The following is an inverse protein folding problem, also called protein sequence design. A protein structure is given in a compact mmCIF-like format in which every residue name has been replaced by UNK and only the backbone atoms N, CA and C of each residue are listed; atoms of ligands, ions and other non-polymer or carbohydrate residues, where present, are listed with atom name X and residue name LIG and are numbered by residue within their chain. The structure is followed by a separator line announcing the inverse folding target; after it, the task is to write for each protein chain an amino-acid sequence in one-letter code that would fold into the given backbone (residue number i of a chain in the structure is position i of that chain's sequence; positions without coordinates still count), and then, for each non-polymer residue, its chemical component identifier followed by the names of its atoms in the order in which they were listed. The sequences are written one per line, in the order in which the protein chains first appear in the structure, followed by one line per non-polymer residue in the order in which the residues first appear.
data_IF_525614080550
#
_entry.id   IF_525614080550
#
_cell.length_a   1.000
_cell.length_b   1.000
_cell.length_c   1.000
_cell.angle_alpha   90.00
_cell.angle_beta   90.00
_cell.angle_gamma   90.00
#
_symmetry.space_group_name_H-M   'P 1'
#
loop_
_entity.id
_entity.type
_entity.pdbx_description
1 polymer ?
#
# COMPACT_ATOMS: atom_id res chain seq x y z
N UNK A 1 11.63 8.25 13.54
CA UNK A 1 10.80 9.36 13.38
C UNK A 1 9.31 9.25 14.52
N UNK A 2 9.56 10.43 15.48
CA UNK A 2 8.63 10.56 17.10
C UNK A 2 8.07 11.51 16.37
N UNK A 3 6.79 11.52 16.30
CA UNK A 3 5.87 12.54 15.96
C UNK A 3 5.52 13.60 15.36
N UNK A 4 5.09 12.71 13.69
CA UNK A 4 4.00 13.57 12.92
C UNK A 4 2.81 12.66 13.24
N UNK A 5 2.60 13.21 14.60
CA UNK A 5 0.53 13.21 14.97
C UNK A 5 0.33 14.33 14.38
N UNK A 6 0.28 14.06 13.05
CA UNK A 6 -0.87 14.88 12.41
C UNK A 6 -2.27 13.63 12.65
N UNK A 7 -2.78 13.70 13.79
CA UNK A 7 -3.52 12.98 13.71
C UNK A 7 -4.15 11.62 13.44
N UNK A 8 -4.68 10.80 13.51
CA UNK A 8 -5.72 9.37 12.78
C UNK A 8 -5.48 10.00 11.43
N UNK A 9 -5.23 10.84 10.50
CA UNK A 9 -5.06 11.36 8.94
C UNK A 9 -3.40 10.81 8.87
N UNK A 10 -2.67 11.17 9.68
CA UNK A 10 -1.27 10.84 8.72
C UNK A 10 -0.74 9.44 9.03
N UNK A 11 -1.69 9.20 9.60
CA UNK A 11 -1.27 7.56 9.33
C UNK A 11 -2.08 7.38 8.06
N UNK A 12 -2.79 7.21 7.70
CA UNK A 12 -3.60 7.35 6.29
C UNK A 12 -2.77 7.27 4.87
N UNK A 13 -1.79 8.68 5.33
CA UNK A 13 -1.12 8.81 4.21
C UNK A 13 0.04 8.28 3.97
N UNK A 14 0.34 7.84 5.29
CA UNK A 14 1.61 6.86 4.94
C UNK A 14 1.41 5.43 4.60
N UNK A 15 0.52 4.77 5.20
CA UNK A 15 0.16 3.82 4.15
C UNK A 15 -0.84 3.91 3.16
N UNK A 16 -1.29 4.77 2.62
CA UNK A 16 -1.64 5.03 1.18
C UNK A 16 -0.07 4.97 0.34
N UNK A 17 0.60 5.59 0.56
CA UNK A 17 2.05 5.06 -0.09
C UNK A 17 2.52 3.63 0.13
N UNK A 18 2.83 3.18 1.15
CA UNK A 18 2.82 1.74 1.36
C UNK A 18 2.01 0.97 0.32
N UNK A 19 0.82 1.37 -0.06
CA UNK A 19 -0.36 -0.14 -0.30
C UNK A 19 0.56 1.04 -1.92
N UNK A 20 0.03 1.52 -2.78
CA UNK A 20 0.68 2.03 -4.21
C UNK A 20 1.91 1.61 -3.90
N UNK A 21 3.00 1.86 -3.11
CA UNK A 21 4.59 1.18 -3.83
C UNK A 21 4.31 -0.45 -3.61
N UNK A 22 3.12 -1.14 -2.72
CA UNK A 22 3.15 -2.32 -3.03
C UNK A 22 2.67 -2.89 -4.42
N UNK A 23 1.54 -2.36 -4.81
CA UNK A 23 0.84 -1.90 -6.60
C UNK A 23 1.61 -1.92 -7.36
N UNK A 24 2.04 -1.08 -7.35
CA UNK A 24 3.12 -0.43 -8.62
C UNK A 24 4.28 -1.03 -8.13
N UNK A 25 4.65 -2.13 -7.34
CA UNK A 25 6.07 -2.75 -7.17
C UNK A 25 7.56 -1.53 -7.23
N UNK A 26 6.87 -0.51 -6.23
CA UNK A 26 8.03 0.56 -6.29
C UNK A 26 9.72 -0.29 -5.24
N UNK A 27 10.61 -0.10 -5.61
CA UNK A 27 11.84 -1.11 -4.76
C UNK A 27 12.45 0.78 -3.50
N UNK A 28 11.92 1.72 -4.46
CA UNK A 28 13.10 2.58 -3.59
C UNK A 28 12.42 3.90 -3.17
N UNK A 29 11.62 3.29 -2.64
CA UNK A 29 10.73 4.39 -1.24
C UNK A 29 11.31 4.56 0.24
N UNK A 30 12.54 5.81 -0.19
CA UNK A 30 13.18 6.23 0.58
C UNK A 30 12.61 7.27 1.55
N UNK A 31 13.04 7.71 2.78
CA UNK A 31 12.33 8.87 3.68
C UNK A 31 12.68 10.17 2.86
N UNK A 32 13.27 10.32 1.57
CA UNK A 32 13.16 11.93 1.24
C UNK A 32 12.04 11.68 0.20
N UNK A 33 11.57 11.15 0.01
CA UNK A 33 10.33 10.48 -0.85
C UNK A 33 8.86 10.66 -0.29
N UNK A 34 8.95 11.23 0.49
CA UNK A 34 7.78 11.17 1.77
C UNK A 34 7.81 12.71 1.46
N UNK A 35 6.59 13.51 1.84
CA UNK A 35 6.59 15.03 2.35
C UNK A 35 5.46 15.01 2.47
N UNK A 36 5.71 16.71 3.18
CA UNK A 36 3.69 17.81 3.34
C UNK A 36 4.23 18.43 2.83
N UNK A 37 2.71 19.16 2.69
CA UNK A 37 2.51 20.52 2.39
C UNK A 37 2.37 21.73 3.29
N UNK A 38 3.34 22.27 2.92
CA UNK A 38 3.36 23.66 4.42
C UNK A 38 2.99 24.67 3.66
N UNK A 39 2.16 25.77 4.15
CA UNK A 39 1.83 27.25 4.01
C UNK A 39 3.12 27.80 4.02
N UNK A 40 3.73 29.00 3.13
CA UNK A 40 4.66 29.43 3.14
C UNK A 40 4.37 30.64 3.93
N UNK A 41 2.95 31.22 3.91
CA UNK A 41 2.84 32.36 4.94
C UNK A 41 2.88 32.02 6.29
N UNK A 42 1.85 30.84 6.21
CA UNK A 42 1.05 30.60 8.11
C UNK A 42 2.39 29.54 8.66
N UNK A 43 3.16 28.84 7.80
CA UNK A 43 4.08 27.98 8.31
C UNK A 43 3.07 26.16 9.04
N UNK A 44 1.68 26.70 8.83
CA UNK A 44 1.10 25.47 8.48
C UNK A 44 0.54 24.42 7.98
N UNK A 45 0.76 22.86 8.27
CA UNK A 45 0.92 21.73 7.54
C UNK A 45 -0.84 21.65 7.35
N UNK A 46 -0.67 21.48 5.51
CA UNK A 46 -1.44 21.65 4.65
C UNK A 46 -2.21 20.08 4.60
N UNK A 47 -1.38 19.51 4.37
CA UNK A 47 -1.89 18.00 4.09
C UNK A 47 -0.35 17.08 3.57
N UNK A 48 -0.76 15.81 3.15
CA UNK A 48 0.38 14.81 2.72
C UNK A 48 0.95 15.77 1.04
N UNK A 49 2.31 15.33 0.96
CA UNK A 49 2.59 15.55 -0.67
C UNK A 49 1.74 14.52 -1.48
N UNK A 50 1.48 14.96 -2.64
CA UNK A 50 1.73 13.83 -3.93
C UNK A 50 2.51 12.75 -3.78
N UNK A 51 1.94 11.76 -4.29
CA UNK A 51 3.82 10.74 -4.04
C UNK A 51 3.88 10.84 -5.60
N UNK A 52 5.25 10.53 -5.56
CA UNK A 52 6.37 11.63 -6.26
C UNK A 52 7.70 10.14 -6.39
N UNK A 53 8.58 10.36 -7.29
CA UNK A 53 9.76 9.47 -6.94
C UNK A 53 8.99 8.32 -7.21
N UNK A 54 8.25 7.59 -8.23
CA UNK A 54 8.26 6.30 -8.40
C UNK A 54 8.67 5.63 -9.55
N UNK A 55 10.09 6.46 -9.62
CA UNK A 55 10.67 5.50 -11.28
C UNK A 55 11.22 4.07 -11.08
N UNK A 56 11.37 3.72 -9.78
CA UNK A 56 12.07 2.40 -9.71
C UNK A 56 10.36 1.26 -9.51
N UNK A 57 9.66 1.28 -10.20
CA UNK A 57 8.40 0.63 -10.77
C UNK A 57 8.14 -0.43 -10.88
N UNK A 58 7.68 -0.86 -11.34
CA UNK A 58 6.80 -2.18 -12.64
C UNK A 58 7.66 -2.69 -13.05
N UNK A 59 8.77 -3.94 -12.16
CA UNK A 59 9.72 -3.65 -12.53
C UNK A 59 10.65 -3.69 -13.79
N UNK A 60 10.81 -2.38 -13.54
CA UNK A 60 11.82 -1.62 -13.98
C UNK A 60 12.91 -2.49 -15.25
N UNK A 61 13.62 -3.02 -14.06
CA UNK A 61 14.93 -3.37 -14.25
C UNK A 61 15.11 -5.05 -14.88
N UNK A 62 14.07 -5.43 -14.60
CA UNK A 62 13.60 -6.96 -14.76
C UNK A 62 13.12 -7.53 -16.64
N UNK A 63 13.85 -8.92 -17.02
CA UNK A 63 12.86 -9.23 -18.12
C UNK A 63 12.09 -9.38 -18.00
N UNK A 64 10.73 -9.56 -19.37
CA UNK A 64 9.52 -9.28 -19.23
C UNK A 64 9.02 -11.32 -18.44
N UNK A 65 10.00 -12.17 -18.97
CA UNK A 65 9.66 -13.32 -18.34
C UNK A 65 9.81 -13.32 -16.74
N UNK A 66 10.31 -12.45 -16.08
CA UNK A 66 10.47 -12.56 -14.73
C UNK A 66 9.93 -11.43 -13.89
N UNK A 67 9.21 -10.40 -14.88
CA UNK A 67 7.28 -10.17 -14.21
C UNK A 67 6.91 -10.71 -13.10
N UNK A 68 6.67 -10.32 -12.05
CA UNK A 68 5.51 -10.98 -10.98
C UNK A 68 5.97 -12.38 -10.38
N UNK A 69 7.48 -12.62 -10.07
CA UNK A 69 8.06 -13.79 -10.05
C UNK A 69 9.39 -13.20 -8.89
N UNK A 70 9.76 -13.78 -7.50
CA UNK A 70 10.27 -13.48 -6.77
C UNK A 70 9.76 -12.45 -5.61
N UNK A 71 10.98 -12.46 -4.83
CA UNK A 71 10.51 -11.25 -3.45
C UNK A 71 11.10 -10.29 -4.00
N UNK A 72 10.31 -9.17 -3.84
CA UNK A 72 10.57 -7.87 -4.13
C UNK A 72 10.93 -6.97 -2.88
N UNK A 73 12.47 -6.36 -3.11
CA UNK A 73 12.60 -5.54 -2.17
C UNK A 73 11.95 -4.35 -2.08
N UNK A 74 12.05 -3.79 -0.59
CA UNK A 74 11.58 -1.91 -0.48
C UNK A 74 12.35 -1.72 0.67
N UNK A 75 12.03 -0.16 0.69
CA UNK A 75 12.24 0.81 1.37
C UNK A 75 11.11 1.11 1.89
N UNK A 76 11.25 2.04 2.95
CA UNK A 76 12.28 2.46 4.07
C UNK A 76 11.92 1.78 5.33
N UNK A 77 10.08 1.03 5.83
CA UNK A 77 10.47 0.58 6.89
C UNK A 77 10.76 -1.09 6.97
N UNK A 78 10.22 -1.57 5.72
CA UNK A 78 11.31 -3.55 6.12
C UNK A 78 11.88 -3.38 4.81
N UNK A 79 12.33 -4.67 4.32
CA UNK A 79 12.66 -5.04 3.65
C UNK A 79 12.74 -5.81 2.64
N UNK A 80 10.97 -5.74 2.45
CA UNK A 80 10.12 -6.45 1.50
C UNK A 80 8.75 -6.04 1.70
N UNK A 81 8.00 -6.10 0.16
CA UNK A 81 6.74 -5.55 0.29
C UNK A 81 6.01 -6.46 1.54
N UNK A 82 6.01 -7.58 1.15
CA UNK A 82 5.00 -8.16 2.15
C UNK A 82 5.03 -8.13 3.79
N UNK A 83 6.33 -8.12 3.92
CA UNK A 83 6.62 -7.19 5.46
C UNK A 83 6.20 -5.95 5.33
N UNK A 84 6.62 -5.56 4.59
CA UNK A 84 5.92 -3.71 5.03
C UNK A 84 4.44 -3.32 4.87
N UNK A 85 3.96 -4.17 4.09
CA UNK A 85 1.79 -4.21 3.76
C UNK A 85 1.51 -4.78 5.30
N UNK A 86 2.24 -5.28 5.69
CA UNK A 86 1.74 -5.42 7.81
C UNK A 86 2.11 -4.87 8.50
N UNK A 87 2.62 -3.63 8.18
CA UNK A 87 2.58 -2.35 9.07
C UNK A 87 1.33 -1.43 9.38
N UNK A 88 0.33 -1.76 7.93
CA UNK A 88 -0.93 -0.92 8.04
C UNK A 88 -1.79 -1.66 9.18
N UNK A 89 -2.20 -0.87 9.79
CA UNK A 89 -3.08 -1.19 10.92
C UNK A 89 -4.88 -1.59 10.65
N UNK A 90 -5.16 -1.15 9.28
CA UNK A 90 -6.63 -0.87 8.96
C UNK A 90 -6.34 -0.42 7.63
N UNK A 91 -7.58 -1.72 7.41
CA UNK A 91 -7.55 -1.40 5.50
C UNK A 91 -8.77 -0.76 5.51
N UNK A 92 -9.90 -0.40 5.93
CA UNK A 92 -10.75 0.20 6.40
C UNK A 92 -11.22 1.57 5.35
N UNK A 93 -9.97 2.19 4.93
CA UNK A 93 -10.13 3.75 4.10
C UNK A 93 -9.88 3.28 3.05
N UNK A 94 -10.04 2.03 2.24
CA UNK A 94 -9.39 1.37 0.94
C UNK A 94 -11.07 1.59 0.32
N UNK A 95 -11.02 2.58 -0.73
CA UNK A 95 -12.29 2.02 -2.02
C UNK A 95 -11.62 0.90 -2.80
N UNK A 96 -11.87 -0.34 -2.40
CA UNK A 96 -11.70 -1.69 -3.27
C UNK A 96 -12.27 -1.23 -4.68
N UNK A 97 -13.27 -0.81 -4.87
CA UNK A 97 -13.82 -0.61 -6.25
C UNK A 97 -13.19 0.21 -6.89
N UNK A 98 -12.50 1.11 -6.58
CA UNK A 98 -11.53 2.44 -7.53
C UNK A 98 -10.17 1.18 -7.96
N UNK A 99 -10.25 0.28 -7.77
CA UNK A 99 -9.25 -0.81 -8.05
C UNK A 99 -9.58 -1.78 -9.30
N UNK A 100 -10.68 -1.90 -9.76
CA UNK A 100 -11.42 -2.46 -10.35
C UNK A 100 -11.18 -1.72 -11.71
N UNK A 101 -10.37 -2.26 -12.95
CA UNK A 101 -9.92 -2.02 -14.20
C UNK A 101 -8.74 -1.26 -14.23
N UNK A 102 -7.86 -0.98 -13.32
CA UNK A 102 -6.48 -0.88 -12.99
C UNK A 102 -5.74 -1.35 -13.90
N UNK A 103 -6.03 -2.81 -14.75
CA UNK A 103 -4.85 -3.35 -15.53
C UNK A 103 -5.05 -2.67 -17.45
N UNK A 104 -6.81 -2.26 -16.91
CA UNK A 104 -7.20 -1.43 -18.69
C UNK A 104 -6.61 0.27 -18.51
N UNK A 105 -6.68 0.65 -17.10
CA UNK A 105 -6.06 1.89 -17.06
C UNK A 105 -4.63 2.05 -17.49
N UNK A 106 -3.90 0.97 -16.71
CA UNK A 106 -2.42 0.89 -17.24
C UNK A 106 -2.06 0.67 -18.39
N UNK A 107 -3.00 0.03 -19.30
CA UNK A 107 -3.12 -0.16 -20.88
C UNK A 107 -3.23 0.66 -21.34
N UNK A 108 -3.60 1.71 -21.45
CA UNK A 108 -4.33 3.07 -21.86
C UNK A 108 -2.82 4.16 -21.39
N UNK A 109 -2.59 3.78 -20.36
CA UNK A 109 -1.86 4.80 -20.01
C UNK A 109 -0.04 4.73 -20.99
N UNK A 110 0.16 3.45 -21.17
CA UNK A 110 1.07 3.06 -21.82
C UNK A 110 0.99 2.50 -23.31
N UNK A 111 0.16 2.56 -23.73
CA UNK A 111 -0.32 2.54 -25.21
C UNK A 111 0.44 2.58 -26.54
N UNK A 112 1.31 4.32 -26.15
CA UNK A 112 2.02 5.13 -26.92
C UNK A 112 3.49 4.63 -26.44
N UNK A 113 3.47 4.03 -25.52
CA UNK A 113 5.01 4.16 -24.86
C UNK A 113 5.68 3.36 -25.63
N UNK A 114 6.95 3.54 -26.53
CA UNK A 114 8.13 2.44 -26.97
C UNK A 114 8.55 1.68 -26.21
N UNK A 115 8.30 1.77 -24.70
CA UNK A 115 9.25 0.70 -23.79
C UNK A 115 8.30 -0.33 -23.66
N UNK A 116 6.97 -0.25 -23.76
CA UNK A 116 5.58 -1.26 -23.59
C UNK A 116 5.29 -2.20 -24.90
N UNK A 117 6.28 -3.44 -25.10
CA UNK A 117 5.37 -4.23 -25.57
C UNK A 117 4.23 -4.91 -25.33
N UNK A 118 3.50 -5.54 -26.47
CA UNK A 118 2.45 -6.40 -25.71
C UNK A 118 2.44 -7.24 -24.53
N UNK A 119 3.82 -8.45 -25.07
CA UNK A 119 4.17 -9.09 -23.88
C UNK A 119 4.65 -8.66 -22.43
N UNK A 120 4.95 -7.53 -22.56
CA UNK A 120 5.30 -7.20 -21.47
C UNK A 120 4.34 -6.00 -20.60
N UNK A 121 3.80 -5.22 -21.49
CA UNK A 121 2.45 -4.91 -20.80
C UNK A 121 1.14 -6.17 -20.17
N UNK A 122 1.46 -7.18 -20.87
CA UNK A 122 0.13 -8.35 -20.40
C UNK A 122 1.03 -8.83 -18.83
N UNK A 123 2.71 -8.90 -18.70
CA UNK A 123 3.08 -9.33 -17.99
C UNK A 123 2.82 -8.43 -16.45
N UNK A 124 3.05 -7.44 -16.97
CA UNK A 124 3.12 -5.71 -15.80
C UNK A 124 1.26 -6.36 -14.93
N UNK A 125 0.38 -6.16 -16.30
CA UNK A 125 -0.89 -6.17 -15.56
C UNK A 125 -1.76 -7.72 -15.01
N UNK A 126 -0.88 -8.26 -15.27
CA UNK A 126 -1.08 -10.08 -14.26
C UNK A 126 -0.39 -10.09 -13.09
N UNK A 127 0.95 -9.05 -13.21
CA UNK A 127 1.33 -9.07 -11.82
C UNK A 127 1.07 -7.99 -10.56
N UNK A 128 0.47 -7.09 -11.60
CA UNK A 128 -0.53 -6.07 -10.38
C UNK A 128 -1.83 -6.78 -10.14
N UNK A 129 -2.49 -7.44 -11.04
CA UNK A 129 -3.69 -8.23 -10.81
C UNK A 129 -3.44 -9.00 -9.71
N UNK A 130 -2.18 -9.76 -9.50
CA UNK A 130 -1.72 -10.81 -8.37
C UNK A 130 -1.82 -9.85 -7.36
N UNK A 131 -1.07 -8.65 -7.03
CA UNK A 131 -1.05 -7.76 -6.10
C UNK A 131 -2.05 -7.20 -5.39
N UNK A 132 -3.30 -7.16 -6.68
CA UNK A 132 -4.38 -6.58 -5.89
C UNK A 132 -5.00 -7.71 -4.67
N UNK A 133 -5.02 -9.02 -5.75
CA UNK A 133 -5.48 -10.32 -5.05
C UNK A 133 -4.38 -10.52 -3.47
N UNK A 134 -3.59 -10.96 -3.62
CA UNK A 134 -3.08 -10.51 -2.08
C UNK A 134 -3.11 -9.45 -0.86
N UNK A 135 -3.23 -8.48 -1.67
CA UNK A 135 -3.89 -7.48 -0.59
C UNK A 135 -5.16 -7.75 -0.21
N UNK A 136 -6.08 -7.51 -0.91
CA UNK A 136 -7.26 -8.00 -0.35
C UNK A 136 -7.74 -9.59 0.47
N UNK A 137 -6.73 -10.38 0.19
CA UNK A 137 -6.45 -11.66 1.04
C UNK A 137 -6.25 -10.99 2.18
N UNK A 138 -4.84 -9.84 2.05
CA UNK A 138 -4.39 -9.92 3.55
C UNK A 138 -4.87 -9.01 4.31
N UNK A 139 -5.68 -7.88 3.63
CA UNK A 139 -6.75 -7.08 4.50
C UNK A 139 -7.71 -7.88 5.04
N UNK A 140 -8.15 -8.88 4.35
CA UNK A 140 -9.31 -9.84 4.95
C UNK A 140 -8.84 -10.88 6.11
N UNK A 141 -7.57 -10.92 6.69
CA UNK A 141 -7.19 -11.37 7.20
C UNK A 141 -6.98 -10.84 8.58
N UNK A 142 -6.64 -9.49 7.90
CA UNK A 142 -6.72 -8.56 9.10
C UNK A 142 -7.50 -8.41 10.42
N UNK A 143 -8.62 -8.27 8.91
CA UNK A 143 -10.14 -8.14 9.95
C UNK A 143 -10.71 -9.05 10.77
N UNK A 144 -10.85 -10.55 10.29
CA UNK A 144 -11.12 -11.34 10.89
C UNK A 144 -10.34 -11.50 12.40
N UNK A 145 -9.02 -11.17 12.26
CA UNK A 145 -7.94 -11.20 13.77
C UNK A 145 -8.59 -10.00 14.68
N UNK A 146 -9.10 -8.95 14.14
CA UNK A 146 -9.47 -7.77 14.82
C UNK A 146 -11.16 -8.24 15.60
N UNK A 147 -11.78 -8.73 14.97
CA UNK A 147 -12.89 -9.43 15.31
C UNK A 147 -12.80 -10.30 16.47
N UNK A 148 -12.09 -11.36 16.32
CA UNK A 148 -11.61 -12.43 17.00
C UNK A 148 -11.29 -11.49 18.25
N UNK A 149 -10.27 -10.25 18.10
CA UNK A 149 -9.75 -9.85 19.61
C UNK A 149 -11.11 -9.33 20.13
N UNK A 150 -12.12 -9.00 19.63
CA UNK A 150 -13.02 -7.93 20.01
C UNK A 150 -13.70 -8.50 20.72
N UNK A 151 -14.30 -10.01 20.45
CA UNK A 151 -15.27 -10.91 21.11
C UNK A 151 -14.38 -11.44 21.99
N UNK A 152 -12.92 -11.76 22.21
CA UNK A 152 -12.55 -11.93 23.41
C UNK A 152 -12.55 -11.15 24.24
N UNK A 153 -11.96 -10.03 24.05
CA UNK A 153 -12.35 -9.11 25.27
C UNK A 153 -14.08 -8.57 25.60
N UNK A 154 -14.95 -9.03 24.73
CA UNK A 154 -16.07 -8.78 25.25
C UNK A 154 -16.52 -9.99 26.41
N UNK A 155 -16.19 -11.27 25.88
CA UNK A 155 -16.01 -12.57 26.78
C UNK A 155 -15.60 -12.08 28.30
N UNK A 156 -14.48 -11.65 28.12
CA UNK A 156 -13.60 -11.37 29.31
C UNK A 156 -14.50 -9.97 30.35
N UNK A 157 -14.69 -9.54 29.80
CA UNK A 157 -15.21 -8.39 30.43
C UNK A 157 -17.11 -9.09 31.28
N UNK A 158 -17.49 -9.73 30.46
CA UNK A 158 -18.58 -10.23 31.03
C UNK A 158 -18.61 -11.82 32.25
N UNK A 159 -17.50 -12.43 31.90
CA UNK A 159 -16.78 -13.43 33.50
C UNK A 159 -16.61 -12.51 34.49
N UNK A 160 -16.34 -11.20 34.42
CA UNK A 160 -15.86 -10.74 36.00
C UNK A 160 -17.00 -10.44 36.85
N UNK A 161 -18.42 -10.44 36.45
CA UNK A 161 -19.28 -9.85 37.10
C UNK A 161 -20.49 -10.82 37.76
N UNK A 162 -20.14 -11.75 38.22
CA UNK A 162 -20.75 -13.30 38.57
C UNK A 162 -20.54 -13.58 40.04
N UNK A 163 -19.67 -12.56 40.69
CA UNK A 163 -19.23 -13.03 42.12
C UNK A 163 -19.82 -11.53 42.81
N UNK A 164 -20.71 -11.34 43.10
CA UNK A 164 -20.80 -10.17 44.84
C UNK A 164 -22.04 -11.13 45.30
#
# INVERSE_FOLDING_TARGET
IQDLTVGDTGNVYVYGDVMVDYLIVNEDRHQNNFGVIRSADTLEYLGAAPIYDSGTSLWFDKPTAMIGSGRVTCKPFKNSHEEQIKLISSFAWIDWGALNGIEEEFRAAVQDSPFFDGARCDAICRGIAGRVQRLKQHARQHTAVDDLASDLLNDTAYSGKSEE
#
